data_IF_941157689548
#
_entry.id   IF_941157689548
#
_cell.length_a   1.000
_cell.length_b   1.000
_cell.length_c   1.000
_cell.angle_alpha   90.00
_cell.angle_beta   90.00
_cell.angle_gamma   90.00
#
_symmetry.space_group_name_H-M   'P 1'
#
loop_
_entity.id
_entity.type
_entity.pdbx_description
1 polymer ?
#
# COMPACT_ATOMS: atom_id res chain seq x y z
N UNK A 1 -19.45 -3.45 2.45
CA UNK A 1 -18.34 -3.04 4.13
C UNK A 1 -18.85 -4.51 4.88
N UNK A 2 -19.62 -5.16 4.80
CA UNK A 2 -19.85 -6.51 5.40
C UNK A 2 -19.06 -7.65 4.98
N UNK A 3 -19.16 -7.78 3.95
CA UNK A 3 -18.36 -9.06 3.29
C UNK A 3 -16.40 -8.50 3.50
N UNK A 4 -16.15 -7.30 2.86
CA UNK A 4 -14.99 -6.74 3.39
C UNK A 4 -14.62 -6.72 4.94
N UNK A 5 -15.25 -6.65 6.28
CA UNK A 5 -14.85 -6.77 7.33
C UNK A 5 -14.37 -8.28 7.30
N UNK A 6 -15.78 -8.66 6.81
CA UNK A 6 -15.25 -10.51 7.61
C UNK A 6 -14.12 -11.26 6.76
N UNK A 7 -13.93 -10.76 5.68
CA UNK A 7 -12.56 -11.28 4.90
C UNK A 7 -11.50 -10.75 5.95
N UNK A 8 -11.71 -9.17 6.11
CA UNK A 8 -10.54 -8.58 7.22
C UNK A 8 -10.36 -8.99 8.13
N UNK A 9 -11.37 -9.92 9.01
CA UNK A 9 -11.22 -10.39 10.29
C UNK A 9 -10.65 -11.97 9.78
N UNK A 10 -11.14 -12.45 9.09
CA UNK A 10 -10.48 -13.68 8.74
C UNK A 10 -9.43 -13.83 8.82
N UNK A 11 -8.97 -12.64 7.71
CA UNK A 11 -7.04 -13.13 7.12
C UNK A 11 -6.50 -12.51 8.61
N UNK A 12 -7.23 -11.65 9.30
CA UNK A 12 -5.97 -11.46 10.56
C UNK A 12 -6.14 -12.79 11.48
N UNK A 13 -7.37 -13.80 11.72
CA UNK A 13 -7.15 -15.12 12.34
C UNK A 13 -6.52 -16.23 11.31
N UNK A 14 -6.69 -15.89 9.99
CA UNK A 14 -5.88 -16.50 8.96
C UNK A 14 -4.03 -16.41 9.58
N UNK A 15 -3.74 -15.04 9.96
CA UNK A 15 -2.07 -14.33 10.07
C UNK A 15 -1.87 -15.14 11.55
N UNK A 16 -2.57 -15.76 12.39
CA UNK A 16 -2.46 -15.75 13.76
C UNK A 16 -2.27 -17.53 13.76
N UNK A 17 -2.89 -17.61 12.60
CA UNK A 17 -3.06 -19.49 12.87
C UNK A 17 -2.09 -19.97 12.07
N UNK A 18 -1.31 -19.52 10.84
CA UNK A 18 0.13 -19.62 9.95
C UNK A 18 1.45 -19.31 11.09
N UNK A 19 1.25 -18.11 11.85
CA UNK A 19 2.14 -17.44 12.76
C UNK A 19 2.88 -18.66 13.85
N UNK A 20 1.49 -18.79 14.50
CA UNK A 20 1.77 -19.36 16.03
C UNK A 20 2.52 -20.36 15.67
N UNK A 21 1.94 -21.35 14.71
CA UNK A 21 3.17 -23.10 15.01
C UNK A 21 4.09 -22.63 14.42
N UNK A 22 4.09 -21.94 13.05
CA UNK A 22 5.40 -21.23 12.53
C UNK A 22 6.74 -20.60 13.30
N UNK A 23 6.33 -20.20 14.43
CA UNK A 23 7.85 -19.72 15.48
C UNK A 23 7.23 -20.46 16.83
N UNK A 24 6.94 -21.50 16.91
CA UNK A 24 6.91 -22.20 18.00
C UNK A 24 7.87 -22.51 18.93
N UNK A 25 9.38 -22.10 18.55
CA UNK A 25 10.54 -22.07 19.40
C UNK A 25 10.63 -20.75 19.26
N UNK A 26 10.12 -19.64 19.29
CA UNK A 26 10.66 -18.19 19.45
C UNK A 26 10.21 -17.49 20.47
N UNK A 27 10.73 -16.06 20.97
CA UNK A 27 10.13 -15.33 22.34
C UNK A 27 8.75 -15.22 21.83
N UNK A 28 7.59 -15.08 23.01
CA UNK A 28 6.44 -14.67 22.98
C UNK A 28 6.32 -13.27 21.84
N UNK A 29 6.77 -12.54 22.61
CA UNK A 29 7.04 -10.94 21.73
C UNK A 29 7.22 -11.18 20.31
N UNK A 30 8.09 -11.62 19.52
CA UNK A 30 8.55 -12.37 18.54
C UNK A 30 7.26 -12.75 17.53
N UNK A 31 6.49 -13.75 17.90
CA UNK A 31 5.28 -14.28 17.55
C UNK A 31 4.19 -12.90 17.22
N UNK A 32 3.92 -12.34 18.12
CA UNK A 32 2.50 -11.29 17.85
C UNK A 32 3.25 -10.44 17.30
N UNK A 33 4.74 -9.50 17.27
CA UNK A 33 4.83 -8.75 16.21
C UNK A 33 4.49 -9.39 14.95
N UNK A 34 4.96 -10.77 14.73
CA UNK A 34 5.26 -11.61 13.27
C UNK A 34 3.74 -11.55 12.91
N UNK A 35 2.84 -11.92 13.89
CA UNK A 35 1.18 -12.48 13.26
C UNK A 35 0.75 -10.79 13.02
N UNK A 36 0.99 -9.52 14.10
CA UNK A 36 0.62 -8.16 13.52
C UNK A 36 1.20 -7.87 12.39
N UNK A 37 2.19 -8.29 12.30
CA UNK A 37 2.52 -7.77 10.67
C UNK A 37 2.05 -8.45 9.26
N UNK A 38 1.91 -9.66 9.75
CA UNK A 38 1.38 -10.30 8.63
C UNK A 38 -0.10 -10.40 8.53
N UNK A 39 -0.76 -9.36 9.48
CA UNK A 39 -2.47 -9.58 9.18
C UNK A 39 -2.25 -7.77 8.29
N UNK A 40 -1.11 -7.20 8.53
CA UNK A 40 -1.20 -5.62 8.01
C UNK A 40 -0.87 -6.04 6.69
N UNK A 41 0.16 -6.59 6.58
CA UNK A 41 0.67 -7.26 5.12
C UNK A 41 -0.83 -7.22 4.47
N UNK A 42 -1.13 -8.74 5.17
CA UNK A 42 -2.72 -9.22 4.26
C UNK A 42 -3.98 -8.13 4.11
N UNK A 43 -4.29 -7.24 5.20
CA UNK A 43 -5.18 -6.20 5.00
C UNK A 43 -5.05 -4.92 3.46
N UNK A 44 -3.45 -4.88 3.76
CA UNK A 44 -3.33 -3.74 2.91
C UNK A 44 -3.51 -4.39 1.77
N UNK A 45 -2.84 -5.70 1.49
CA UNK A 45 -3.33 -6.34 0.16
C UNK A 45 -4.99 -6.43 -0.14
N UNK A 46 -5.62 -6.86 0.66
CA UNK A 46 -7.28 -7.22 0.75
C UNK A 46 -8.16 -5.68 0.02
N UNK A 47 -7.11 -4.56 0.52
CA UNK A 47 -7.62 -3.18 0.59
C UNK A 47 -7.31 -3.13 -1.33
N UNK A 48 -6.41 -3.22 -1.59
CA UNK A 48 -5.46 -2.66 -3.39
C UNK A 48 -6.28 -3.87 -3.76
N UNK A 49 -7.30 -4.50 -3.37
CA UNK A 49 -7.73 -5.72 -4.41
C UNK A 49 -9.04 -5.35 -4.95
N UNK A 50 -9.41 -5.26 -3.29
CA UNK A 50 -11.11 -4.59 -3.58
C UNK A 50 -11.00 -3.20 -3.86
N UNK A 51 -10.46 -2.31 -4.46
CA UNK A 51 -10.73 -0.64 -4.35
C UNK A 51 -9.24 -0.32 -5.38
N UNK A 52 -9.83 -0.02 -6.50
CA UNK A 52 -9.52 0.69 -7.37
C UNK A 52 -9.02 1.72 -7.51
N UNK A 53 -8.99 2.94 -6.63
CA UNK A 53 -8.90 4.59 -6.50
C UNK A 53 -7.64 4.84 -6.22
N UNK A 54 -7.01 5.55 -6.72
CA UNK A 54 -5.32 5.61 -6.76
C UNK A 54 -5.30 5.76 -5.05
N UNK A 55 -6.26 6.44 -4.25
CA UNK A 55 -5.53 7.03 -2.74
C UNK A 55 -5.73 5.42 -1.60
N UNK A 56 -6.86 4.55 -2.24
CA UNK A 56 -6.72 2.79 -1.83
C UNK A 56 -5.47 2.37 -1.88
N UNK A 57 -5.24 2.17 -3.60
CA UNK A 57 -3.73 1.80 -3.81
C UNK A 57 -2.53 2.15 -3.16
N UNK A 58 -2.26 3.76 -3.01
CA UNK A 58 -1.69 4.08 -1.46
C UNK A 58 -1.49 3.68 -0.08
N UNK A 59 -2.92 4.26 -0.03
CA UNK A 59 -2.88 3.16 1.87
C UNK A 59 -2.77 1.69 1.50
N UNK A 60 -3.13 1.08 1.02
CA UNK A 60 -2.20 -0.33 0.86
C UNK A 60 -1.06 -0.53 0.58
N UNK A 61 -0.42 0.15 -0.10
CA UNK A 61 0.80 0.23 -0.16
C UNK A 61 1.38 0.46 1.49
N UNK A 62 1.16 1.49 1.87
CA UNK A 62 2.21 2.19 2.98
C UNK A 62 1.29 0.95 4.46
N UNK A 63 0.60 0.32 4.14
CA UNK A 63 -0.02 -0.48 5.10
C UNK A 63 0.91 -1.97 4.99
N UNK A 64 1.22 -2.73 3.33
CA UNK A 64 2.19 -3.34 3.14
C UNK A 64 3.34 -3.19 3.83
N UNK A 65 3.88 -2.25 3.52
CA UNK A 65 5.30 -1.86 3.89
C UNK A 65 5.14 -1.55 5.49
N UNK A 66 4.53 -0.65 6.19
CA UNK A 66 4.27 -0.94 7.67
C UNK A 66 4.09 -2.59 8.55
N UNK A 67 3.44 -3.37 7.48
CA UNK A 67 3.53 -4.89 7.74
C UNK A 67 5.03 -4.69 7.71
N UNK A 68 5.18 -5.32 6.71
CA UNK A 68 6.79 -5.70 6.32
C UNK A 68 8.29 -5.39 7.49
N UNK A 69 7.93 -3.97 7.44
CA UNK A 69 8.70 -3.38 8.20
C UNK A 69 8.52 -4.53 10.11
N UNK A 70 7.75 -3.76 10.14
CA UNK A 70 6.85 -4.59 11.76
C UNK A 70 7.58 -6.09 12.06
N UNK A 71 6.84 -6.95 10.52
CA UNK A 71 7.50 -8.42 10.69
C UNK A 71 9.91 -8.31 10.61
N UNK A 72 10.12 -7.54 10.26
CA UNK A 72 11.64 -7.15 10.10
C UNK A 72 12.39 -6.90 11.46
N UNK A 73 11.37 -6.26 12.28
CA UNK A 73 11.48 -5.89 13.82
C UNK A 73 11.55 -6.60 14.60
N UNK A 74 10.07 -7.49 14.22
CA UNK A 74 9.78 -8.67 15.27
C UNK A 74 11.13 -9.83 14.91
N UNK A 75 11.36 -10.04 13.91
CA UNK A 75 12.14 -11.64 13.78
C UNK A 75 13.27 -11.29 14.18
N UNK A 76 14.18 -10.23 14.00
CA UNK A 76 15.78 -9.90 13.44
C UNK A 76 16.66 -8.78 14.20
N UNK A 77 15.78 -7.88 15.05
CA UNK A 77 16.52 -6.92 15.65
C UNK A 77 17.83 -6.33 14.56
N UNK A 78 17.40 -6.62 13.53
CA UNK A 78 18.53 -6.51 12.20
C UNK A 78 18.10 -5.04 11.36
N UNK A 79 18.88 -3.98 11.40
CA UNK A 79 18.23 -2.74 11.28
C UNK A 79 18.69 -2.65 9.92
N UNK A 80 19.58 -3.15 8.97
CA UNK A 80 19.79 -2.89 7.52
C UNK A 80 18.39 -3.26 6.53
N UNK A 81 17.85 -4.65 7.19
CA UNK A 81 16.88 -4.66 6.33
C UNK A 81 15.27 -3.99 6.47
N UNK A 82 15.00 -3.26 7.67
CA UNK A 82 14.44 -1.78 7.67
C UNK A 82 14.61 -0.88 6.98
N UNK A 83 16.21 -0.33 6.72
CA UNK A 83 16.71 0.49 6.08
C UNK A 83 16.51 0.48 4.62
N UNK A 84 17.11 -0.77 3.91
CA UNK A 84 16.84 -0.86 2.70
C UNK A 84 15.53 -1.55 2.42
N UNK A 85 14.28 -1.72 3.08
CA UNK A 85 12.78 -2.14 2.86
C UNK A 85 12.10 -0.48 2.46
N UNK A 86 12.99 0.61 3.90
CA UNK A 86 11.95 2.08 3.68
C UNK A 86 12.88 2.68 2.62
N UNK A 87 14.00 2.19 2.06
CA UNK A 87 14.97 3.21 1.19
C UNK A 87 14.02 3.01 -0.32
N UNK A 88 14.02 1.29 -0.54
CA UNK A 88 13.35 1.09 -1.80
C UNK A 88 11.42 1.44 -1.50
N UNK A 89 11.19 1.70 -0.77
CA UNK A 89 9.45 2.38 -0.95
C UNK A 89 9.53 3.84 -1.38
N UNK A 90 10.20 4.67 -0.51
CA UNK A 90 10.75 5.80 -0.34
C UNK A 90 11.13 5.77 -2.46
N UNK A 91 11.35 5.42 -2.49
CA UNK A 91 11.88 5.53 -3.80
C UNK A 91 10.38 4.63 -5.11
N UNK A 92 9.56 3.54 -4.60
CA UNK A 92 8.88 3.55 -5.22
C UNK A 92 7.13 4.52 -5.49
N UNK A 93 7.53 5.21 -4.14
CA UNK A 93 6.76 6.79 -3.37
C UNK A 93 6.48 7.23 -4.73
N UNK A 94 8.20 7.72 -4.91
CA UNK A 94 8.79 9.02 -5.87
C UNK A 94 8.35 8.62 -7.13
N UNK A 95 8.60 7.40 -7.58
CA UNK A 95 7.99 6.89 -9.09
C UNK A 95 6.41 7.05 -9.38
N UNK A 96 5.87 6.55 -8.24
CA UNK A 96 4.49 6.79 -8.45
C UNK A 96 4.03 8.05 -8.47
N UNK A 97 4.44 9.26 -7.78
CA UNK A 97 4.49 10.88 -7.84
C UNK A 97 4.92 10.91 -9.16
N UNK A 98 5.72 10.57 -9.63
CA UNK A 98 6.47 11.23 -10.61
C UNK A 98 5.14 10.75 -11.79
N UNK A 99 5.03 9.48 -11.75
CA UNK A 99 4.07 9.35 -13.01
C UNK A 99 2.87 9.87 -13.10
N UNK A 100 2.28 10.29 -11.23
CA UNK A 100 0.95 10.67 -11.44
C UNK A 100 1.58 12.38 -12.12
N UNK A 101 2.14 12.84 -11.41
CA UNK A 101 2.52 14.13 -11.85
C UNK A 101 2.59 14.59 -12.93
N UNK A 102 3.20 13.55 -14.28
CA UNK A 102 3.29 13.65 -15.71
C UNK A 102 2.07 13.36 -16.28
N UNK A 103 0.84 12.47 -15.91
CA UNK A 103 -0.19 12.27 -16.13
C UNK A 103 -1.21 13.76 -15.58
N UNK A 104 -1.31 13.85 -14.79
CA UNK A 104 -1.79 15.42 -14.46
C UNK A 104 -1.71 16.62 -15.69
N UNK A 105 -0.20 16.82 -16.11
CA UNK A 105 0.44 17.54 -16.83
C UNK A 105 -0.30 17.60 -18.06
N UNK A 106 -0.17 15.80 -18.56
CA UNK A 106 -1.00 15.84 -19.63
C UNK A 106 -2.54 15.91 -19.81
N UNK A 107 -3.14 16.12 -18.66
CA UNK A 107 -4.84 15.70 -18.51
C UNK A 107 -5.09 17.65 -18.71
N UNK A 108 -4.16 18.49 -18.04
CA UNK A 108 -4.14 19.33 -18.28
C UNK A 108 -4.19 20.46 -19.56
N UNK A 109 -3.07 19.93 -20.46
CA UNK A 109 -2.72 20.24 -21.58
C UNK A 109 -3.88 19.98 -22.83
N UNK A 110 -4.82 18.80 -22.44
CA UNK A 110 -6.00 18.95 -23.08
C UNK A 110 -7.37 19.96 -22.50
N UNK A 111 -7.24 20.04 -21.55
CA UNK A 111 -8.46 21.22 -20.98
C UNK A 111 -7.98 22.83 -21.57
N UNK A 112 -7.08 22.81 -22.00
CA UNK A 112 -6.31 24.45 -22.77
C UNK A 112 -6.67 24.29 -23.82
N UNK A 113 -6.77 23.08 -24.71
CA UNK A 113 -6.65 22.92 -26.32
C UNK A 113 -8.61 23.45 -26.23
N UNK A 114 -9.70 22.84 -25.29
CA UNK A 114 -11.09 22.73 -26.19
C UNK A 114 -11.01 24.23 -25.46
N UNK A 115 -10.30 25.00 -24.66
CA UNK A 115 -11.31 26.35 -24.33
C UNK A 115 -10.78 27.50 -25.37
N UNK A 116 -9.67 27.01 -26.26
CA UNK A 116 -9.23 27.66 -26.98
C UNK A 116 -9.45 28.07 -28.19
N UNK A 117 -10.69 27.06 -28.67
CA UNK A 117 -11.43 26.89 -30.16
C UNK A 117 -12.74 27.24 -29.77
N UNK A 118 -13.06 27.58 -28.80
CA UNK A 118 -14.73 28.42 -28.58
C UNK A 118 -14.84 29.78 -29.13
N UNK A 119 -13.80 30.31 -29.71
CA UNK A 119 -13.38 31.73 -29.81
C UNK A 119 -13.46 32.44 -31.05
N UNK A 120 -12.92 31.36 -32.02
CA UNK A 120 -12.76 30.97 -33.52
C UNK A 120 -14.13 31.36 -34.52
N UNK A 121 -15.21 31.47 -34.37
CA UNK A 121 -16.03 30.92 -35.53
C UNK A 121 -17.24 31.85 -35.44
N UNK A 122 -17.32 32.83 -34.77
CA UNK A 122 -18.43 33.94 -34.54
C UNK A 122 -17.81 35.46 -35.98
N UNK A 123 -17.96 34.72 -37.16
CA UNK A 123 -17.84 36.01 -38.15
C UNK A 123 -18.16 35.75 -39.38
N UNK A 124 -19.51 35.42 -39.36
CA UNK A 124 -20.62 35.41 -40.66
C UNK A 124 -22.04 36.17 -39.72
#
# INVERSE_FOLDING_TARGET
IGASLIAGVALAGFALLVVLPATAGQRALAREDLALALSVVLLGGLMMITRRNLISQVIGLLSLENGLILAAVGVAGMPLVVELSTAALVLMLAVIAGVFALQMGESFQSLDTESLQSHRGEGE
#
